data_IF_739686782933
#
_entry.id   IF_739686782933
#
_cell.length_a   1.000
_cell.length_b   1.000
_cell.length_c   1.000
_cell.angle_alpha   90.00
_cell.angle_beta   90.00
_cell.angle_gamma   90.00
#
_symmetry.space_group_name_H-M   'P 1'
#
loop_
_entity.id
_entity.type
_entity.pdbx_description
1 polymer ?
#
# COMPACT_ATOMS: atom_id res chain seq x y z
N UNK A 1 -4.07 -11.98 -21.85
CA UNK A 1 -2.69 -11.51 -22.14
C UNK A 1 -2.07 -12.24 -20.99
N UNK A 2 -0.43 -12.28 -21.46
CA UNK A 2 0.32 -13.26 -20.36
C UNK A 2 0.44 -11.98 -19.40
N UNK A 3 1.26 -12.36 -18.19
CA UNK A 3 1.26 -11.41 -16.90
C UNK A 3 2.71 -10.82 -17.35
N UNK A 4 3.44 -11.10 -18.09
CA UNK A 4 4.27 -10.92 -18.31
C UNK A 4 4.73 -9.62 -19.38
N UNK A 5 3.87 -9.96 -20.06
CA UNK A 5 3.67 -9.15 -21.17
C UNK A 5 2.61 -7.93 -21.06
N UNK A 6 1.74 -7.90 -19.99
CA UNK A 6 1.31 -7.05 -18.88
C UNK A 6 2.07 -6.34 -18.38
N UNK A 7 3.26 -6.80 -17.51
CA UNK A 7 4.00 -6.01 -16.97
C UNK A 7 5.46 -5.00 -18.06
N UNK A 8 5.51 -6.00 -19.01
CA UNK A 8 6.70 -4.95 -20.07
C UNK A 8 5.60 -4.02 -20.89
N UNK A 9 4.46 -3.78 -21.14
CA UNK A 9 3.79 -2.81 -21.33
C UNK A 9 3.93 -2.12 -20.28
N UNK A 10 3.92 -2.34 -19.07
CA UNK A 10 3.25 -1.36 -17.98
C UNK A 10 4.69 -1.09 -17.55
N UNK A 11 6.13 -1.03 -17.93
CA UNK A 11 7.02 -0.77 -17.74
C UNK A 11 7.62 0.45 -18.62
N UNK A 12 7.31 0.31 -20.33
CA UNK A 12 6.92 1.16 -21.46
C UNK A 12 5.59 2.26 -21.27
N UNK A 13 5.11 2.41 -20.13
CA UNK A 13 4.30 2.85 -19.75
C UNK A 13 2.71 3.17 -20.57
N UNK A 14 2.72 2.05 -21.55
CA UNK A 14 1.59 1.50 -22.31
C UNK A 14 0.54 1.24 -21.51
N UNK A 15 0.99 0.32 -20.03
CA UNK A 15 -0.61 0.17 -19.74
C UNK A 15 0.21 0.21 -18.52
N UNK A 16 -1.23 0.87 -17.41
CA UNK A 16 -1.64 1.66 -16.27
C UNK A 16 -1.86 0.51 -15.22
N UNK A 17 -1.29 0.68 -14.07
CA UNK A 17 -2.41 -0.13 -13.20
C UNK A 17 -3.80 0.55 -12.71
N UNK A 18 -4.79 -0.17 -12.52
CA UNK A 18 -5.87 -0.75 -12.10
C UNK A 18 -6.19 -1.61 -11.11
N UNK A 19 -7.61 -1.55 -10.80
CA UNK A 19 -7.62 -2.57 -9.63
C UNK A 19 -7.67 -4.07 -10.16
N UNK A 20 -7.56 -4.51 -11.18
CA UNK A 20 -7.86 -5.92 -11.65
C UNK A 20 -5.99 -6.28 -11.62
N UNK A 21 -5.45 -5.50 -12.03
CA UNK A 21 -3.92 -5.86 -12.09
C UNK A 21 -3.08 -5.26 -11.54
N UNK A 22 -2.87 -4.11 -10.52
CA UNK A 22 -1.87 -3.40 -9.70
C UNK A 22 -0.99 -4.96 -8.30
N UNK A 23 -1.67 -5.51 -7.86
CA UNK A 23 -1.00 -6.26 -7.40
C UNK A 23 -0.05 -7.61 -8.02
N UNK A 24 -0.36 -8.01 -9.31
CA UNK A 24 0.17 -8.49 -10.25
C UNK A 24 1.87 -7.38 -10.60
N UNK A 25 1.20 -6.55 -10.86
CA UNK A 25 2.12 -5.25 -11.44
C UNK A 25 3.10 -5.13 -10.30
N UNK A 26 2.37 -4.88 -9.35
CA UNK A 26 3.31 -4.59 -8.02
C UNK A 26 4.52 -5.35 -7.59
N UNK A 27 4.06 -6.94 -7.71
CA UNK A 27 4.58 -8.17 -7.09
C UNK A 27 5.69 -8.21 -8.04
N UNK A 28 5.24 -7.46 -9.78
CA UNK A 28 6.74 -8.09 -10.44
C UNK A 28 7.56 -6.56 -10.48
N UNK A 29 6.95 -5.73 -10.60
CA UNK A 29 7.83 -4.73 -9.63
C UNK A 29 8.89 -4.47 -8.92
N UNK A 30 8.29 -4.98 -7.57
CA UNK A 30 9.07 -5.56 -6.64
C UNK A 30 10.09 -6.54 -6.95
N UNK A 31 10.04 -7.46 -7.00
CA UNK A 31 10.56 -8.84 -7.72
C UNK A 31 11.71 -8.20 -8.75
N UNK A 32 11.58 -7.71 -10.04
CA UNK A 32 12.69 -6.74 -10.43
C UNK A 32 12.84 -5.48 -10.55
N UNK A 33 13.07 -5.16 -9.24
CA UNK A 33 13.53 -3.70 -8.88
C UNK A 33 12.85 -2.82 -9.89
N UNK A 34 12.00 -2.57 -10.33
CA UNK A 34 11.56 -1.55 -11.63
C UNK A 34 11.05 -0.45 -10.76
N UNK A 35 11.35 0.59 -9.79
CA UNK A 35 11.38 1.12 -9.01
C UNK A 35 9.86 2.08 -9.67
N UNK A 36 10.23 2.36 -10.68
CA UNK A 36 9.11 3.33 -11.47
C UNK A 36 7.44 2.85 -11.83
N UNK A 37 7.44 1.92 -12.12
CA UNK A 37 6.34 0.91 -12.08
C UNK A 37 5.60 0.81 -10.56
N UNK A 38 7.14 0.32 -9.85
CA UNK A 38 6.58 0.34 -8.02
C UNK A 38 5.60 1.57 -7.34
N UNK A 39 6.29 2.87 -7.82
CA UNK A 39 5.77 3.95 -7.35
C UNK A 39 4.36 4.27 -8.20
N UNK A 40 4.25 4.27 -9.54
CA UNK A 40 2.61 3.91 -10.01
C UNK A 40 1.48 3.39 -9.18
N UNK A 41 2.06 2.09 -8.98
CA UNK A 41 1.04 1.22 -8.57
C UNK A 41 0.73 1.92 -6.66
N UNK A 42 1.94 2.48 -6.21
CA UNK A 42 1.45 2.15 -5.15
C UNK A 42 0.29 3.80 -5.29
N UNK A 43 0.98 4.90 -6.18
CA UNK A 43 -0.28 6.18 -6.43
C UNK A 43 -1.48 5.69 -6.76
N UNK A 44 -1.90 4.47 -7.94
CA UNK A 44 -3.05 3.78 -7.71
C UNK A 44 -3.43 3.32 -6.78
N UNK A 45 -2.74 2.49 -6.11
CA UNK A 45 -3.23 2.33 -4.74
C UNK A 45 -3.92 2.91 -3.58
N UNK A 46 -3.05 4.10 -3.08
CA UNK A 46 -3.68 5.07 -2.48
C UNK A 46 -5.07 5.56 -2.92
N UNK A 47 -5.88 5.38 -4.40
CA UNK A 47 -6.75 6.20 -4.76
C UNK A 47 -7.94 4.80 -4.90
N UNK A 48 -7.32 3.85 -4.88
CA UNK A 48 -7.76 2.81 -5.21
C UNK A 48 -9.13 2.89 -4.46
N UNK A 49 -10.94 2.51 -4.89
CA UNK A 49 -11.69 2.48 -3.93
C UNK A 49 -11.80 1.01 -3.57
N UNK A 50 -12.24 0.33 -4.96
CA UNK A 50 -12.42 -0.89 -5.39
C UNK A 50 -12.16 -1.86 -4.52
N UNK A 51 -10.37 -1.92 -3.79
CA UNK A 51 -9.65 -2.19 -3.38
C UNK A 51 -9.47 -1.82 -1.71
N UNK A 52 -10.42 -2.76 -0.75
CA UNK A 52 -10.32 -2.23 0.56
C UNK A 52 -9.43 -1.44 1.07
N UNK A 53 -9.70 -0.44 1.86
CA UNK A 53 -8.45 0.19 2.95
C UNK A 53 -7.43 -0.34 3.51
N UNK A 54 -7.59 -1.48 4.13
CA UNK A 54 -7.10 -2.47 4.75
C UNK A 54 -6.20 -3.39 4.35
N UNK A 55 -6.80 -4.03 3.01
CA UNK A 55 -6.19 -4.96 2.40
C UNK A 55 -4.84 -4.23 1.64
N UNK A 56 -4.82 -3.00 1.47
CA UNK A 56 -3.80 -2.03 0.73
C UNK A 56 -2.94 -2.13 1.84
N UNK A 57 -3.22 -1.44 3.06
CA UNK A 57 -2.68 -0.55 3.69
C UNK A 57 -1.33 -2.01 4.27
N UNK A 58 -2.02 -3.21 4.51
CA UNK A 58 -1.37 -4.75 4.19
C UNK A 58 -0.25 -4.87 3.81
N UNK A 59 -0.27 -4.03 2.57
CA UNK A 59 0.80 -4.42 1.38
C UNK A 59 2.04 -3.58 1.58
N UNK A 60 1.70 -2.09 2.65
CA UNK A 60 3.07 -0.99 2.80
C UNK A 60 4.07 -1.79 3.11
N UNK A 61 3.96 -2.95 4.62
CA UNK A 61 5.16 -2.89 5.09
C UNK A 61 5.89 -4.18 3.92
N UNK A 62 4.82 -5.34 3.82
CA UNK A 62 5.28 -6.13 2.41
C UNK A 62 6.33 -5.71 1.80
N UNK A 63 5.98 -4.65 1.02
CA UNK A 63 6.02 -3.69 -0.23
C UNK A 63 7.21 -2.99 -0.04
N UNK A 64 7.31 -2.13 1.04
CA UNK A 64 8.07 -1.22 1.59
C UNK A 64 7.30 0.31 0.72
N UNK A 65 6.28 0.22 0.71
CA UNK A 65 5.59 1.61 0.09
C UNK A 65 5.85 2.28 0.67
N UNK A 66 6.47 3.23 0.62
CA UNK A 66 6.79 4.40 1.41
C UNK A 66 5.99 5.96 1.05
N UNK A 67 5.44 6.07 -0.12
CA UNK A 67 4.67 6.78 -0.37
C UNK A 67 3.21 6.80 0.48
N UNK A 68 2.94 5.34 0.31
CA UNK A 68 1.84 5.03 0.68
C UNK A 68 1.50 5.05 2.17
N UNK A 69 2.66 4.54 2.89
CA UNK A 69 3.01 5.04 4.50
C UNK A 69 3.11 6.40 4.73
N UNK A 70 3.13 7.27 4.00
CA UNK A 70 3.53 8.99 3.89
C UNK A 70 2.11 9.33 3.93
N UNK A 71 1.22 8.96 3.25
CA UNK A 71 -0.31 9.54 2.95
C UNK A 71 -1.17 9.02 3.97
N UNK A 72 -0.62 7.62 4.81
CA UNK A 72 -1.28 7.41 5.66
C UNK A 72 -1.01 8.52 7.20
N UNK A 73 -0.18 8.54 7.00
CA UNK A 73 0.28 9.66 8.08
C UNK A 73 -0.02 11.16 8.01
N UNK A 74 -0.56 11.26 6.72
CA UNK A 74 -1.33 12.69 6.90
C UNK A 74 -2.73 12.32 7.03
N UNK A 75 -2.83 11.49 7.25
CA UNK A 75 -4.36 11.32 7.91
C UNK A 75 -4.73 11.78 9.34
N UNK A 76 -5.71 12.21 9.52
CA UNK A 76 -6.52 12.77 10.80
C UNK A 76 -6.45 11.79 12.08
N UNK A 77 -6.11 12.29 12.80
CA UNK A 77 -5.59 11.39 14.27
C UNK A 77 -6.95 10.33 14.58
N UNK A 78 -8.28 11.19 14.07
CA UNK A 78 -9.10 10.32 14.67
C UNK A 78 -9.55 9.38 13.65
N UNK A 79 -9.52 9.81 12.21
CA UNK A 79 -9.53 8.83 11.35
C UNK A 79 -8.69 7.52 11.14
N UNK A 80 -7.40 8.00 11.79
CA UNK A 80 -6.56 7.06 12.00
C UNK A 80 -6.82 5.81 13.16
N UNK A 81 -7.17 6.34 14.44
CA UNK A 81 -7.83 5.26 15.57
C UNK A 81 -8.93 4.77 15.20
N UNK A 82 -10.16 5.51 14.35
CA UNK A 82 -11.63 4.77 13.82
C UNK A 82 -10.79 3.39 13.15
N UNK A 83 -9.86 3.40 12.17
CA UNK A 83 -9.49 2.86 11.61
C UNK A 83 -8.45 1.51 12.07
N UNK A 84 -7.41 1.61 12.95
CA UNK A 84 -7.43 1.12 13.49
C UNK A 84 -8.18 0.12 14.58
N UNK A 85 -8.98 0.93 15.36
CA UNK A 85 -9.91 0.48 15.64
C UNK A 85 -10.77 -1.13 15.06
N UNK A 86 -11.24 -0.46 14.18
CA UNK A 86 -12.09 -0.97 13.30
C UNK A 86 -11.56 -2.27 12.49
N UNK A 87 -9.90 -2.33 11.94
CA UNK A 87 -8.86 -3.63 11.94
C UNK A 87 -8.33 -4.23 12.86
N UNK A 88 -8.53 -3.78 14.15
CA UNK A 88 -7.27 -4.46 14.87
C UNK A 88 -7.08 -6.08 14.64
N UNK A 89 -7.89 -7.27 14.68
CA UNK A 89 -7.73 -8.01 14.53
C UNK A 89 -7.11 -8.72 13.16
N UNK A 90 -7.02 -7.77 11.99
CA UNK A 90 -6.71 -8.14 11.05
C UNK A 90 -5.35 -7.32 10.80
N UNK A 91 -4.53 -6.60 12.02
CA UNK A 91 -3.04 -6.51 11.68
C UNK A 91 -2.41 -7.40 12.35
N UNK A 92 -2.96 -7.77 13.60
CA UNK A 92 -1.79 -8.63 14.69
C UNK A 92 -1.37 -9.88 14.08
N UNK A 93 -1.46 -10.77 12.89
CA UNK A 93 -1.08 -11.38 12.07
C UNK A 93 -0.01 -11.51 11.45
N UNK A 94 -0.20 -9.83 10.31
CA UNK A 94 0.29 -9.24 8.95
C UNK A 94 1.53 -7.78 9.17
N UNK A 95 1.55 -7.23 10.33
CA UNK A 95 1.89 -6.07 10.79
C UNK A 95 2.71 -6.17 11.71
N UNK A 96 3.90 -5.57 11.62
CA UNK A 96 4.87 -5.64 12.88
C UNK A 96 4.32 -4.39 13.93
N UNK A 97 4.41 -4.47 15.46
CA UNK A 97 4.09 -4.16 16.47
C UNK A 97 5.27 -2.87 16.74
N UNK A 98 6.49 -2.86 15.80
CA UNK A 98 7.34 -1.38 15.69
C UNK A 98 6.90 -1.10 14.66
N UNK A 99 5.92 -0.94 13.12
CA UNK A 99 5.30 -0.48 12.02
C UNK A 99 3.77 0.34 12.78
N UNK A 100 3.01 -0.65 13.64
CA UNK A 100 1.94 -0.16 14.40
C UNK A 100 2.43 1.15 14.93
N UNK A 101 3.59 1.02 16.09
CA UNK A 101 4.25 1.98 17.19
C UNK A 101 4.79 3.18 16.17
N UNK A 102 5.48 2.74 15.29
CA UNK A 102 5.72 4.11 14.09
C UNK A 102 4.36 4.59 13.58
N UNK A 103 3.24 4.19 13.37
CA UNK A 103 2.18 5.38 13.12
C UNK A 103 1.19 5.71 14.07
N UNK A 104 1.58 5.58 15.47
CA UNK A 104 0.67 5.67 16.71
C UNK A 104 1.58 6.55 17.72
N UNK A 105 2.82 6.59 17.45
CA UNK A 105 3.93 7.56 17.89
C UNK A 105 3.56 9.24 17.38
N UNK A 106 3.37 9.24 16.31
CA UNK A 106 2.82 10.52 15.50
C UNK A 106 1.48 10.95 15.46
N UNK A 107 0.47 9.94 15.69
CA UNK A 107 -0.69 10.08 15.72
C UNK A 107 -0.87 10.13 17.33
N UNK A 108 -0.56 9.91 17.96
CA UNK A 108 -1.04 10.08 19.75
C UNK A 108 -0.11 10.40 20.81
N UNK A 109 0.56 11.41 20.31
CA UNK A 109 1.44 12.50 21.21
C UNK A 109 0.37 12.89 22.40
N UNK A 110 -0.48 12.50 23.37
CA UNK A 110 -1.44 13.20 23.97
C UNK A 110 -2.31 12.19 24.14
N UNK A 111 -1.57 11.41 25.04
CA UNK A 111 -1.64 10.06 26.29
C UNK A 111 -0.79 10.14 27.08
#
# INVERSE_FOLDING_TARGET
MDQFMEFLEAICGHFLPNPKNVLMLLKLADYFQVTALKSRCETHLINCVEIPLIDRFLLIERFGLDNFKYYFLDFDVNKLRAFFNANHEQFLPVISKEFLYALSVRGMAGL
#
